data_IF_796175690768
#
_entry.id   IF_796175690768
#
_cell.length_a   1.000
_cell.length_b   1.000
_cell.length_c   1.000
_cell.angle_alpha   90.00
_cell.angle_beta   90.00
_cell.angle_gamma   90.00
#
_symmetry.space_group_name_H-M   'P 1'
#
loop_
_entity.id
_entity.type
_entity.pdbx_description
1 polymer ?
#
# COMPACT_ATOMS: atom_id res chain seq x y z
N UNK A 1 -17.67 6.70 -16.75
CA UNK A 1 -16.97 6.90 -15.32
C UNK A 1 -15.35 6.54 -15.24
N UNK A 2 -14.90 7.45 -14.46
CA UNK A 2 -13.86 8.29 -14.28
C UNK A 2 -12.91 7.12 -13.06
N UNK A 3 -12.35 5.80 -13.56
CA UNK A 3 -11.83 5.27 -12.20
C UNK A 3 -10.78 6.15 -11.77
N UNK A 4 -10.09 6.14 -10.35
CA UNK A 4 -9.39 7.41 -9.64
C UNK A 4 -8.10 7.13 -10.69
N UNK A 5 -7.32 7.60 -11.21
CA UNK A 5 -6.13 7.73 -11.51
C UNK A 5 -5.03 6.93 -10.46
N UNK A 6 -3.71 6.48 -10.98
CA UNK A 6 -2.56 6.36 -9.54
C UNK A 6 -2.83 7.39 -8.56
N UNK A 7 -2.42 8.35 -9.56
CA UNK A 7 -2.10 9.94 -8.64
C UNK A 7 -2.92 10.70 -7.77
N UNK A 8 -4.53 9.99 -8.14
CA UNK A 8 -5.65 10.49 -7.43
C UNK A 8 -5.72 9.58 -6.45
N UNK A 9 -5.93 8.12 -6.51
CA UNK A 9 -5.42 6.92 -5.13
C UNK A 9 -4.47 7.32 -4.36
N UNK A 10 -3.27 7.38 -4.85
CA UNK A 10 -1.86 7.71 -3.64
C UNK A 10 -2.17 9.62 -3.39
N UNK A 11 -2.82 9.89 -3.50
CA UNK A 11 -3.74 11.55 -2.94
C UNK A 11 -5.19 11.61 -1.82
N UNK A 12 -5.77 10.12 -2.51
CA UNK A 12 -6.75 10.32 -1.61
C UNK A 12 -6.74 9.39 0.10
N UNK A 13 -5.48 8.27 -0.54
CA UNK A 13 -5.03 7.66 0.71
C UNK A 13 -4.00 8.76 1.45
N UNK A 14 -3.22 9.67 1.07
CA UNK A 14 -2.57 10.53 2.00
C UNK A 14 -3.07 11.32 2.95
N UNK A 15 -3.95 12.23 2.16
CA UNK A 15 -5.26 12.70 2.29
C UNK A 15 -5.70 12.40 3.91
N UNK A 16 -5.98 11.03 3.79
CA UNK A 16 -6.69 10.49 4.73
C UNK A 16 -6.16 10.52 6.01
N UNK A 17 -4.46 9.96 5.53
CA UNK A 17 -3.08 9.11 6.84
C UNK A 17 -3.08 10.85 7.45
N UNK A 18 -3.02 12.21 6.93
CA UNK A 18 -2.63 13.14 7.71
C UNK A 18 -4.30 14.06 8.52
N UNK A 19 -5.45 13.81 8.05
CA UNK A 19 -6.30 14.08 8.62
C UNK A 19 -6.55 13.66 10.16
N UNK A 20 -6.48 12.78 10.75
CA UNK A 20 -6.90 12.45 11.79
C UNK A 20 -5.92 12.88 12.95
N UNK A 21 -5.91 13.87 13.31
CA UNK A 21 -5.13 14.91 14.69
C UNK A 21 -5.47 13.64 15.67
N UNK A 22 -4.60 13.00 16.25
CA UNK A 22 -4.56 12.25 17.51
C UNK A 22 -5.24 12.99 18.41
N UNK A 23 -6.66 12.15 19.15
CA UNK A 23 -7.10 12.04 20.09
C UNK A 23 -6.79 10.83 20.81
N UNK A 24 -6.06 11.07 21.91
CA UNK A 24 -5.22 10.36 22.75
C UNK A 24 -6.80 9.33 23.66
N UNK A 25 -6.82 8.03 23.45
CA UNK A 25 -7.39 6.97 24.98
C UNK A 25 -6.78 6.18 25.40
N UNK A 26 -6.75 6.40 26.95
CA UNK A 26 -6.14 5.03 27.51
C UNK A 26 -6.32 3.85 27.34
N UNK A 27 -5.60 2.63 26.61
CA UNK A 27 -5.60 1.32 26.77
C UNK A 27 -4.88 0.87 27.89
N UNK A 28 -6.11 0.05 28.46
CA UNK A 28 -5.33 -0.21 29.74
C UNK A 28 -5.17 -1.89 29.65
N UNK A 29 -3.97 -2.43 30.08
CA UNK A 29 -3.81 -3.29 30.44
C UNK A 29 -3.11 -3.80 28.70
N UNK A 30 -1.36 -4.43 29.08
CA UNK A 30 -1.23 -5.84 28.36
C UNK A 30 0.52 -5.81 27.93
N UNK A 31 0.73 -7.35 28.30
CA UNK A 31 2.01 -7.59 28.16
C UNK A 31 3.32 -7.52 26.75
N UNK A 32 4.30 -7.67 27.40
CA UNK A 32 5.57 -7.25 26.11
C UNK A 32 6.07 -8.51 25.77
N UNK A 33 5.36 -8.88 24.48
CA UNK A 33 6.33 -10.18 23.78
C UNK A 33 7.42 -9.60 22.72
N UNK A 34 8.48 -9.70 22.40
CA UNK A 34 9.27 -10.18 21.70
C UNK A 34 8.91 -10.47 20.42
N UNK A 35 8.29 -9.13 19.99
CA UNK A 35 7.45 -8.71 18.00
C UNK A 35 8.37 -9.14 17.27
N UNK A 36 8.47 -9.26 15.98
CA UNK A 36 9.27 -9.37 14.74
C UNK A 36 9.76 -7.74 14.19
N UNK A 37 8.99 -7.27 15.31
CA UNK A 37 9.14 -5.51 14.63
C UNK A 37 9.85 -4.69 15.65
N UNK A 38 11.26 -4.61 15.64
CA UNK A 38 12.05 -3.38 16.84
C UNK A 38 11.00 -2.37 16.80
N UNK A 39 11.01 -1.98 18.29
CA UNK A 39 10.27 -0.82 18.74
C UNK A 39 8.60 -0.73 19.26
N UNK A 40 8.02 -2.35 18.82
CA UNK A 40 6.33 -2.47 18.63
C UNK A 40 6.39 -3.26 20.62
N UNK A 41 5.34 -2.71 21.38
CA UNK A 41 5.36 -2.49 22.32
C UNK A 41 3.97 -3.27 22.70
N UNK A 42 2.99 -3.12 21.86
CA UNK A 42 1.65 -4.08 22.35
C UNK A 42 0.94 -4.09 20.79
N UNK A 43 -0.09 -5.22 20.72
CA UNK A 43 -0.81 -5.05 19.64
C UNK A 43 -2.43 -4.45 20.17
N UNK A 44 -3.13 -4.03 19.11
CA UNK A 44 -4.32 -3.24 19.38
C UNK A 44 -5.36 -2.78 18.49
N UNK A 45 -6.55 -2.70 18.91
CA UNK A 45 -7.64 -1.71 17.79
C UNK A 45 -7.78 -0.25 18.21
N UNK A 46 -7.46 1.05 17.80
CA UNK A 46 -8.29 1.68 17.51
C UNK A 46 -9.68 2.68 16.69
N UNK A 47 -10.24 2.72 17.43
CA UNK A 47 -11.63 4.19 16.34
C UNK A 47 -11.67 4.61 16.07
N UNK A 48 -11.72 5.51 14.89
CA UNK A 48 -11.04 7.47 14.68
C UNK A 48 -12.85 7.45 14.75
N UNK A 49 -13.21 8.88 14.91
CA UNK A 49 -14.26 9.63 15.20
C UNK A 49 -14.14 10.04 13.58
N UNK A 50 -13.64 10.04 12.97
CA UNK A 50 -13.85 10.08 11.56
C UNK A 50 -14.32 8.46 10.78
N UNK A 51 -14.70 7.61 11.63
CA UNK A 51 -15.11 6.53 11.00
C UNK A 51 -14.05 5.29 11.08
N UNK A 52 -12.42 6.08 10.75
CA UNK A 52 -11.58 4.68 10.40
C UNK A 52 -11.23 4.00 11.55
N UNK A 53 -10.78 2.79 11.20
CA UNK A 53 -10.07 1.40 12.17
C UNK A 53 -8.57 1.59 11.77
N UNK A 54 -8.31 1.13 12.93
CA UNK A 54 -7.11 0.61 13.01
C UNK A 54 -7.27 -0.38 13.82
N UNK A 55 -6.29 -1.90 13.12
CA UNK A 55 -6.13 -2.60 14.01
C UNK A 55 -4.85 -3.29 13.88
N UNK A 56 -3.65 -3.27 14.88
CA UNK A 56 -2.12 -3.81 15.02
C UNK A 56 -1.17 -3.28 15.83
N UNK A 57 -0.50 -3.59 15.35
CA UNK A 57 0.89 -3.43 16.64
C UNK A 57 0.99 -1.55 16.89
N UNK A 58 1.86 -0.99 17.75
CA UNK A 58 1.99 0.01 18.15
C UNK A 58 3.64 -0.13 18.81
N UNK A 59 4.34 1.27 18.98
CA UNK A 59 5.40 1.50 19.82
C UNK A 59 4.65 1.89 21.04
N UNK A 60 5.98 2.16 21.55
CA UNK A 60 6.10 3.38 23.24
C UNK A 60 5.59 4.96 23.03
N UNK A 61 5.36 5.22 21.78
CA UNK A 61 4.67 6.59 21.54
C UNK A 61 3.46 6.69 21.63
N UNK A 62 2.69 5.53 21.66
CA UNK A 62 1.36 5.15 20.73
C UNK A 62 1.06 5.28 19.52
N UNK A 63 2.05 5.55 18.82
CA UNK A 63 1.91 5.48 16.97
C UNK A 63 1.95 3.86 16.36
N UNK A 64 0.98 3.99 15.72
CA UNK A 64 1.00 2.72 14.60
C UNK A 64 2.17 2.59 14.42
N UNK A 65 2.91 1.07 14.40
CA UNK A 65 4.14 0.83 14.22
C UNK A 65 4.38 -0.69 14.06
N UNK A 66 4.95 -1.82 13.19
CA UNK A 66 4.82 -2.74 12.79
C UNK A 66 3.81 -3.34 11.94
N UNK A 67 3.15 -4.60 12.52
CA UNK A 67 2.10 -4.70 11.19
C UNK A 67 0.72 -3.75 11.65
N UNK A 68 -0.27 -4.04 10.60
CA UNK A 68 -1.18 -3.37 11.36
C UNK A 68 -2.28 -3.55 9.62
N UNK A 69 -3.49 -3.36 10.15
CA UNK A 69 -4.71 -3.16 9.17
C UNK A 69 -5.40 -1.91 9.43
N UNK A 70 -5.51 -1.09 8.29
CA UNK A 70 -6.25 0.09 8.45
C UNK A 70 -7.51 0.08 7.59
N UNK A 71 -8.99 0.52 8.12
CA UNK A 71 -9.66 0.45 7.33
C UNK A 71 -10.47 2.08 7.42
N UNK A 72 -10.43 2.42 6.24
CA UNK A 72 -11.19 3.99 6.02
C UNK A 72 -12.61 4.26 5.91
N UNK A 73 -13.25 5.27 6.10
CA UNK A 73 -14.64 5.32 6.56
C UNK A 73 -15.25 5.05 4.62
N UNK A 74 -14.63 5.74 3.53
CA UNK A 74 -14.84 5.12 2.02
C UNK A 74 -14.79 3.75 1.83
N UNK A 75 -14.43 2.81 2.84
CA UNK A 75 -14.07 1.50 2.91
C UNK A 75 -12.71 0.90 2.07
N UNK A 76 -12.20 1.97 1.81
CA UNK A 76 -10.91 1.64 1.50
C UNK A 76 -9.84 1.24 2.73
N UNK A 77 -8.77 0.44 2.48
CA UNK A 77 -8.44 -1.12 3.10
C UNK A 77 -7.12 -0.96 2.92
N UNK A 78 -6.25 -0.90 3.45
CA UNK A 78 -4.51 -1.16 3.94
C UNK A 78 -4.56 -2.43 5.17
N UNK A 79 -2.92 -3.30 4.59
CA UNK A 79 -2.31 -4.37 5.46
C UNK A 79 -1.28 -4.48 5.22
N UNK A 80 -0.58 -4.39 5.79
CA UNK A 80 1.00 -4.11 5.75
C UNK A 80 1.63 -3.41 7.14
N UNK A 81 3.06 -2.74 6.78
CA UNK A 81 3.46 -2.47 7.57
C UNK A 81 3.97 -0.95 7.98
N UNK A 82 3.69 -0.13 9.12
CA UNK A 82 3.82 0.49 9.53
C UNK A 82 4.94 1.12 10.19
N UNK A 83 5.30 2.71 10.39
CA UNK A 83 6.30 3.33 10.79
C UNK A 83 6.32 4.17 11.44
N UNK A 84 6.23 4.68 12.56
CA UNK A 84 5.56 5.89 13.42
C UNK A 84 4.35 6.63 12.57
N UNK A 85 3.25 5.77 12.56
CA UNK A 85 2.22 6.44 11.97
C UNK A 85 1.83 6.01 10.40
N UNK A 86 3.42 6.34 9.65
CA UNK A 86 2.92 6.05 8.06
C UNK A 86 3.32 4.65 7.86
N UNK A 87 2.50 4.23 6.56
CA UNK A 87 2.41 3.13 5.83
C UNK A 87 3.77 2.89 5.52
N UNK A 88 4.87 1.94 5.36
CA UNK A 88 6.09 1.67 5.02
C UNK A 88 6.27 0.38 5.12
N UNK A 89 7.38 -0.06 4.17
CA UNK A 89 8.15 -1.54 3.80
C UNK A 89 6.39 -2.14 2.59
N UNK A 90 6.53 -3.75 3.10
CA UNK A 90 5.54 -3.92 2.43
C UNK A 90 4.08 -3.90 2.37
N UNK A 91 3.43 -3.77 1.59
CA UNK A 91 1.66 -3.65 2.37
C UNK A 91 0.83 -4.01 0.86
N UNK A 92 -0.58 -4.03 1.36
CA UNK A 92 -1.54 -4.18 0.02
C UNK A 92 -2.82 -3.42 0.52
N UNK A 93 -2.89 -2.63 -1.02
CA UNK A 93 -3.84 -1.18 -0.38
C UNK A 93 -4.98 -1.83 -1.70
N UNK A 94 -6.40 -2.48 -0.65
CA UNK A 94 -7.43 -2.02 -1.86
C UNK A 94 -8.39 -0.74 -1.72
N UNK A 95 -8.80 0.09 -3.27
CA UNK A 95 -9.31 1.04 -3.10
C UNK A 95 -10.91 1.16 -3.10
N UNK A 96 -11.47 1.65 -2.22
CA UNK A 96 -13.37 2.05 -2.32
C UNK A 96 -14.14 2.14 -3.67
N UNK A 97 -13.04 2.07 -4.89
CA UNK A 97 -13.59 1.94 -6.12
C UNK A 97 -12.95 1.15 -6.86
N UNK A 98 -12.17 0.44 -6.25
CA UNK A 98 -12.02 -1.32 -7.00
C UNK A 98 -10.34 -1.79 -7.42
N UNK A 99 -9.82 -0.53 -7.42
CA UNK A 99 -8.20 0.15 -7.80
C UNK A 99 -7.55 -0.96 -6.31
N UNK A 100 -6.52 -1.48 -6.81
CA UNK A 100 -5.93 -2.34 -5.78
C UNK A 100 -4.31 -1.91 -6.10
N UNK A 101 -3.35 -1.69 -4.85
CA UNK A 101 -1.61 -1.76 -4.85
C UNK A 101 -1.31 -2.63 -4.15
N UNK A 102 -0.28 -3.66 -4.99
CA UNK A 102 0.48 -4.40 -3.89
C UNK A 102 2.23 -4.07 -4.22
N UNK A 103 2.62 -3.60 -2.67
CA UNK A 103 4.05 -3.93 -3.20
C UNK A 103 4.79 -2.79 -1.72
N UNK A 104 5.82 -2.12 -2.69
CA UNK A 104 6.75 -1.24 -1.32
C UNK A 104 5.63 0.30 -1.36
N UNK A 105 6.36 0.55 -0.09
CA UNK A 105 5.56 1.93 0.52
C UNK A 105 6.60 2.08 1.29
N UNK A 106 6.78 3.79 1.03
CA UNK A 106 8.10 4.64 2.00
C UNK A 106 7.05 6.12 2.26
N UNK A 107 7.05 5.79 3.51
CA UNK A 107 6.21 7.44 4.29
C UNK A 107 5.29 7.53 4.02
N UNK A 108 3.96 6.52 3.69
CA UNK A 108 2.08 7.18 3.06
C UNK A 108 2.44 6.58 1.75
N UNK A 109 3.66 6.75 0.95
CA UNK A 109 3.73 6.82 -0.38
C UNK A 109 3.81 5.14 -1.19
N UNK A 110 3.33 5.15 -1.92
CA UNK A 110 3.90 3.76 -3.05
C UNK A 110 5.25 4.31 -3.60
N UNK A 111 6.20 3.38 -3.39
CA UNK A 111 7.22 3.43 -3.64
C UNK A 111 8.55 2.26 -3.90
N UNK A 112 9.72 2.67 -4.84
CA UNK A 112 10.00 1.05 -5.10
C UNK A 112 9.19 0.33 -6.14
N UNK A 113 9.56 -1.00 -5.91
CA UNK A 113 8.51 -1.57 -6.85
C UNK A 113 7.21 -2.48 -6.30
N UNK A 114 6.35 -2.20 -7.56
CA UNK A 114 4.58 -2.96 -6.92
C UNK A 114 4.03 -3.35 -8.24
N UNK A 115 3.13 -3.57 -8.09
CA UNK A 115 1.10 -3.81 -8.84
C UNK A 115 0.25 -3.01 -8.75
N UNK A 116 0.33 -2.38 -9.71
CA UNK A 116 -1.25 -1.60 -9.56
C UNK A 116 -1.95 -2.05 -10.54
N UNK A 117 -3.12 -2.56 -9.86
CA UNK A 117 -4.65 -2.50 -11.04
C UNK A 117 -5.30 -1.44 -10.79
N UNK A 118 -5.94 -1.19 -11.61
CA UNK A 118 -7.08 0.38 -11.94
C UNK A 118 -8.32 -0.42 -11.83
N UNK A 119 -9.46 0.28 -11.60
CA UNK A 119 -10.70 -0.41 -11.55
C UNK A 119 -11.52 -0.55 -12.81
N UNK A 120 -10.58 0.11 -13.81
CA UNK A 120 -11.01 -0.62 -15.01
C UNK A 120 -10.37 -1.91 -15.79
N UNK A 121 -9.80 -2.68 -15.02
CA UNK A 121 -9.03 -4.02 -15.19
C UNK A 121 -7.45 -3.50 -15.55
N UNK A 122 -6.93 -2.02 -16.03
CA UNK A 122 -5.67 -2.16 -16.60
C UNK A 122 -4.50 -2.04 -15.06
N UNK A 123 -3.72 -3.08 -15.68
CA UNK A 123 -2.30 -3.19 -14.45
C UNK A 123 -1.63 -2.48 -15.25
N UNK A 124 -0.47 -1.54 -13.83
CA UNK A 124 1.02 -1.92 -14.17
C UNK A 124 1.56 -2.45 -13.43
N UNK A 125 3.02 -2.98 -13.64
CA UNK A 125 3.94 -3.62 -12.96
C UNK A 125 5.47 -2.70 -13.14
N UNK A 126 5.76 -2.59 -12.42
CA UNK A 126 7.08 -1.68 -12.62
C UNK A 126 7.64 -0.64 -10.96
N UNK A 127 8.44 0.21 -11.54
CA UNK A 127 8.45 1.65 -10.30
C UNK A 127 7.56 2.42 -10.13
N UNK A 128 7.82 2.52 -8.82
CA UNK A 128 7.18 3.72 -8.40
C UNK A 128 8.01 4.88 -7.27
N UNK A 129 7.10 6.00 -7.37
CA UNK A 129 8.25 6.84 -6.08
C UNK A 129 7.34 8.35 -6.28
N UNK A 130 6.98 7.79 -4.80
CA UNK A 130 6.39 9.42 -3.79
C UNK A 130 4.72 9.17 -4.57
N UNK A 131 4.35 8.33 -4.76
CA UNK A 131 2.53 7.54 -5.04
C UNK A 131 2.48 7.60 -6.60
N UNK A 132 3.53 7.70 -7.08
CA UNK A 132 3.56 7.77 -8.52
C UNK A 132 4.20 6.81 -9.73
N UNK A 133 3.37 6.15 -11.21
CA UNK A 133 4.34 5.34 -11.61
C UNK A 133 5.79 6.19 -12.20
N UNK A 134 6.69 5.69 -11.39
CA UNK A 134 8.23 7.04 -12.30
C UNK A 134 9.15 5.64 -12.53
N UNK A 135 9.96 5.25 -13.32
CA UNK A 135 11.07 4.48 -13.73
C UNK A 135 10.53 3.83 -14.65
N UNK A 136 11.13 2.32 -14.73
CA UNK A 136 10.78 0.82 -15.95
C UNK A 136 9.22 0.40 -15.17
N UNK A 137 8.90 -0.33 -16.51
CA UNK A 137 7.65 -0.61 -16.23
C UNK A 137 6.70 -1.30 -17.64
N UNK A 138 5.92 -1.99 -17.00
CA UNK A 138 4.72 -2.31 -18.29
C UNK A 138 3.49 -2.06 -17.88
N UNK A 139 2.36 -1.81 -18.95
CA UNK A 139 0.89 -1.66 -19.10
C UNK A 139 0.30 -2.97 -19.26
N UNK A 140 -0.27 -3.51 -18.90
CA UNK A 140 -1.08 -5.06 -19.21
C UNK A 140 -2.53 -4.25 -19.22
N UNK A 141 -3.26 -4.10 -20.01
CA UNK A 141 -4.59 -3.37 -20.33
C UNK A 141 -5.71 -4.78 -20.12
N UNK A 142 -7.35 -3.80 -19.67
CA UNK A 142 -8.26 -4.92 -19.39
C UNK A 142 -8.78 -6.55 -19.87
N UNK A 143 -8.28 -6.22 -21.49
CA UNK A 143 -7.87 -7.50 -22.60
C UNK A 143 -6.77 -8.06 -22.30
N UNK A 144 -6.02 -7.87 -21.61
CA UNK A 144 -4.55 -8.41 -21.27
C UNK A 144 -3.42 -8.39 -22.45
N UNK A 145 -3.57 -7.28 -23.03
CA UNK A 145 -3.36 -7.02 -24.04
C UNK A 145 -1.82 -6.09 -24.01
N UNK A 146 -0.57 -5.80 -24.15
CA UNK A 146 0.29 -4.93 -23.79
C UNK A 146 0.36 -3.28 -24.86
N UNK A 147 -0.70 -3.75 -25.46
CA UNK A 147 -0.80 -2.71 -26.69
C UNK A 147 0.38 -2.51 -28.01
N UNK A 148 -0.31 -2.34 -29.02
CA UNK A 148 1.25 -2.49 -29.90
C UNK A 148 1.76 -0.83 -30.78
N UNK A 149 2.67 -0.43 -30.56
CA UNK A 149 3.88 -0.96 -30.00
C UNK A 149 3.94 -1.68 -28.58
N UNK A 150 4.69 -2.65 -27.96
CA UNK A 150 3.79 -2.77 -26.05
C UNK A 150 4.46 -1.70 -25.52
N UNK A 151 3.86 -1.24 -24.54
CA UNK A 151 3.57 -0.03 -23.68
C UNK A 151 4.40 0.01 -22.07
N UNK A 152 5.86 -0.48 -22.42
CA UNK A 152 6.80 -1.22 -21.43
C UNK A 152 8.03 -0.32 -22.16
N UNK A 153 8.24 0.09 -21.04
CA UNK A 153 9.91 1.08 -21.02
C UNK A 153 9.78 1.90 -19.67
N UNK A 154 10.51 3.22 -19.70
CA UNK A 154 10.60 4.15 -18.77
C UNK A 154 9.15 5.23 -18.51
N UNK A 155 9.13 5.37 -17.35
CA UNK A 155 7.88 6.28 -16.99
C UNK A 155 8.40 7.21 -16.11
N UNK A 156 7.63 8.38 -16.51
CA UNK A 156 7.78 9.81 -15.11
C UNK A 156 6.25 10.13 -15.76
N UNK A 157 5.91 10.32 -14.29
CA UNK A 157 4.74 11.13 -13.47
C UNK A 157 3.10 10.57 -15.13
N UNK A 158 3.88 9.62 -14.63
CA UNK A 158 2.63 8.44 -15.42
C UNK A 158 2.63 8.37 -16.75
N UNK A 159 3.57 8.99 -17.60
CA UNK A 159 3.74 8.77 -18.79
C UNK A 159 5.30 7.99 -19.32
N UNK A 160 4.52 7.33 -20.25
CA UNK A 160 5.75 6.12 -21.22
C UNK A 160 6.81 7.25 -22.11
N UNK A 161 7.89 7.94 -21.55
CA UNK A 161 9.24 8.68 -22.25
C UNK A 161 9.78 8.00 -23.01
N UNK A 162 9.76 6.72 -22.86
CA UNK A 162 11.07 6.03 -23.63
C UNK A 162 10.37 3.99 -23.26
N UNK A 163 10.18 3.73 -24.20
CA UNK A 163 9.86 1.90 -24.88
C UNK A 163 11.64 1.88 -25.36
N UNK A 164 11.62 0.24 -24.38
CA UNK A 164 12.36 -0.45 -24.24
C UNK A 164 11.88 -1.75 -22.92
N UNK A 165 12.60 -2.48 -23.14
CA UNK A 165 12.40 -4.27 -22.73
C UNK A 165 12.64 -3.66 -20.84
N UNK A 166 11.76 -4.24 -19.79
CA UNK A 166 12.08 -4.49 -18.67
C UNK A 166 11.66 -5.52 -18.11
N UNK A 167 12.06 -6.68 -18.39
CA UNK A 167 11.83 -8.12 -17.80
C UNK A 167 11.98 -7.61 -16.53
N UNK A 168 13.34 -7.96 -16.07
CA UNK A 168 14.18 -8.10 -14.96
C UNK A 168 12.76 -6.93 -13.78
N UNK A 169 12.69 -5.79 -13.76
CA UNK A 169 11.80 -4.79 -13.46
C UNK A 169 10.61 -5.41 -12.62
N UNK A 170 9.50 -5.84 -14.33
CA UNK A 170 8.36 -6.50 -13.94
C UNK A 170 8.52 -7.62 -12.86
N UNK A 171 9.27 -8.72 -13.36
CA UNK A 171 9.96 -9.87 -12.31
C UNK A 171 9.82 -9.52 -11.36
N UNK A 172 10.95 -8.51 -10.86
CA UNK A 172 10.94 -7.65 -9.36
C UNK A 172 9.61 -7.66 -8.94
N UNK A 173 8.32 -6.36 -9.75
CA UNK A 173 7.52 -6.27 -8.89
C UNK A 173 6.54 -6.97 -8.43
N UNK A 174 6.33 -8.38 -9.48
CA UNK A 174 6.03 -9.42 -9.45
C UNK A 174 5.94 -10.24 -8.20
N UNK A 175 7.40 -9.98 -7.95
CA UNK A 175 7.55 -11.02 -6.62
C UNK A 175 7.21 -10.21 -5.06
N UNK A 176 7.93 -8.99 -5.56
CA UNK A 176 7.40 -7.62 -4.44
C UNK A 176 5.69 -8.14 -4.00
N UNK A 177 5.23 -7.88 -5.08
CA UNK A 177 3.45 -8.46 -5.07
C UNK A 177 3.39 -9.20 -4.16
N UNK A 178 3.60 -10.40 -4.70
CA UNK A 178 3.61 -11.99 -4.27
C UNK A 178 3.85 -12.03 -2.55
N UNK A 179 4.91 -10.83 -2.34
CA UNK A 179 5.50 -10.77 -0.90
C UNK A 179 4.67 -10.11 0.41
N UNK A 180 4.36 -9.00 -0.40
CA UNK A 180 3.22 -8.51 0.60
C UNK A 180 1.37 -8.88 0.46
N UNK A 181 1.22 -10.32 -0.22
CA UNK A 181 0.04 -10.74 -0.47
C UNK A 181 0.27 -12.18 1.11
N UNK A 182 1.50 -12.30 0.15
CA UNK A 182 1.89 -13.63 1.54
C UNK A 182 1.65 -13.51 3.49
N UNK A 183 2.49 -11.93 3.31
CA UNK A 183 2.60 -11.14 4.65
C UNK A 183 1.14 -11.51 4.90
N UNK A 184 0.22 -10.75 3.76
CA UNK A 184 -1.43 -10.22 4.75
C UNK A 184 -1.82 -11.61 4.84
N UNK A 185 -1.92 -12.45 4.16
CA UNK A 185 -2.64 -14.08 4.17
C UNK A 185 -2.33 -14.47 5.55
N UNK A 186 -0.73 -14.44 5.77
CA UNK A 186 -0.15 -14.99 7.44
C UNK A 186 -0.87 -14.36 8.23
N UNK A 187 -0.49 -12.88 8.38
CA UNK A 187 -1.39 -12.14 9.29
C UNK A 187 -3.15 -12.19 9.46
N UNK A 188 -3.45 -12.89 8.57
CA UNK A 188 -5.43 -13.22 8.39
C UNK A 188 -5.61 -14.52 9.37
N UNK A 189 -4.77 -15.49 8.99
CA UNK A 189 -4.35 -17.18 9.56
C UNK A 189 -4.09 -17.33 11.07
N UNK A 190 -3.27 -15.88 10.99
CA UNK A 190 -2.61 -16.39 12.80
C UNK A 190 -3.17 -15.05 13.68
N UNK A 191 -4.32 -14.37 13.26
CA UNK A 191 -4.75 -12.83 14.36
C UNK A 191 -6.33 -13.94 14.65
N UNK A 192 -6.87 -14.45 14.44
CA UNK A 192 -7.85 -15.00 15.16
C UNK A 192 -7.75 -16.10 16.77
#
# INVERSE_FOLDING_TARGET
MKGASINEAARIWNRSLYSSKTDYVNASQFSTSETAYPGVVKTGALSYPDGSKYYGDWNSKGEKHGMGKLKLPDATRYHGTFLNNLCSGLGVMSFSDGAKYEGELMQGWFHGHGVFWRADGTKYEGEFRGGRIWGLGMVTFADGTHGFPRHEGYFQDCRLLKRKPCLEVVQRAQKVALMARVQEQYDASNGE
#
